data_IF_498439377922
#
_entry.id   IF_498439377922
#
_cell.length_a   1.000
_cell.length_b   1.000
_cell.length_c   1.000
_cell.angle_alpha   90.00
_cell.angle_beta   90.00
_cell.angle_gamma   90.00
#
_symmetry.space_group_name_H-M   'P 1'
#
loop_
_entity.id
_entity.type
_entity.pdbx_description
1 polymer ?
#
# COMPACT_ATOMS: atom_id res chain seq x y z
N UNK A 1 7.61 8.06 0.22
CA UNK A 1 7.42 8.18 1.15
C UNK A 1 6.81 9.51 1.61
N UNK A 2 6.03 9.52 1.90
CA UNK A 2 5.66 11.25 2.24
C UNK A 2 4.96 10.98 3.83
N UNK A 3 5.44 10.64 4.90
CA UNK A 3 4.69 10.62 6.16
C UNK A 3 4.81 11.81 6.61
N UNK A 4 3.66 12.27 7.34
CA UNK A 4 3.49 13.43 8.30
C UNK A 4 4.46 13.30 9.15
N UNK A 5 4.99 14.08 9.63
CA UNK A 5 6.06 13.83 11.05
C UNK A 5 5.22 13.69 12.25
N UNK A 6 4.21 14.46 12.67
CA UNK A 6 3.67 14.25 13.35
C UNK A 6 2.42 13.25 13.60
N UNK A 7 2.05 12.63 14.71
CA UNK A 7 0.83 11.25 15.11
C UNK A 7 0.14 12.01 15.24
N UNK A 8 -0.53 13.51 15.55
CA UNK A 8 -1.63 14.10 15.00
C UNK A 8 -2.13 14.94 14.44
N UNK A 9 -2.64 13.80 12.78
CA UNK A 9 -3.27 14.49 11.83
C UNK A 9 -4.36 15.37 12.17
N UNK A 10 -4.82 16.44 11.63
CA UNK A 10 -5.61 17.26 11.71
C UNK A 10 -6.29 16.78 10.44
N UNK A 11 -7.71 17.29 10.64
CA UNK A 11 -9.18 16.51 10.10
C UNK A 11 -8.94 17.38 8.41
N UNK A 12 -8.48 18.58 8.04
CA UNK A 12 -7.80 18.79 6.98
C UNK A 12 -6.67 18.32 6.72
N UNK A 13 -5.76 17.72 7.13
CA UNK A 13 -4.53 17.15 6.73
C UNK A 13 -5.16 15.68 6.12
N UNK A 14 -5.72 14.89 6.89
CA UNK A 14 -7.11 13.34 6.49
C UNK A 14 -7.67 14.01 5.27
N UNK A 15 -8.11 14.80 5.45
CA UNK A 15 -8.80 15.56 3.48
C UNK A 15 -7.83 15.50 2.50
N UNK A 16 -6.82 15.56 2.55
CA UNK A 16 -5.81 16.28 1.81
C UNK A 16 -5.13 14.87 1.22
N UNK A 17 -4.83 13.95 2.38
CA UNK A 17 -4.39 12.22 1.83
C UNK A 17 -5.39 11.73 1.36
N UNK A 18 -6.63 11.93 1.87
CA UNK A 18 -7.91 10.96 1.08
C UNK A 18 -7.94 11.35 -0.22
N UNK A 19 -7.56 12.75 -0.60
CA UNK A 19 -7.96 13.20 -2.03
C UNK A 19 -7.16 12.79 -3.05
N UNK A 20 -5.98 12.42 -2.47
CA UNK A 20 -4.42 12.32 -2.91
C UNK A 20 -4.48 10.74 -3.48
N UNK A 21 -5.54 10.08 -2.74
CA UNK A 21 -5.58 8.63 -2.64
C UNK A 21 -6.41 8.62 -4.07
N UNK A 22 -7.05 9.63 -4.27
CA UNK A 22 -8.05 9.60 -5.92
C UNK A 22 -7.88 10.25 -6.60
N UNK A 23 -6.71 11.30 -6.97
CA UNK A 23 -5.90 11.92 -7.99
C UNK A 23 -4.78 11.26 -8.73
N UNK A 24 -5.38 10.86 -10.55
CA UNK A 24 -4.02 10.33 -11.23
C UNK A 24 -3.13 11.53 -11.23
N UNK A 25 -2.13 11.61 -11.09
CA UNK A 25 -1.28 11.58 -11.39
C UNK A 25 0.33 11.34 -11.97
N UNK A 26 0.14 11.79 -13.15
CA UNK A 26 1.24 11.26 -13.91
C UNK A 26 2.71 11.30 -13.87
N UNK A 27 2.80 12.38 -13.04
CA UNK A 27 4.22 12.71 -13.17
C UNK A 27 5.12 11.97 -11.74
N UNK A 28 4.21 11.21 -11.30
CA UNK A 28 4.38 10.29 -10.05
C UNK A 28 4.15 8.81 -10.23
N UNK A 29 3.75 8.20 -12.07
CA UNK A 29 3.29 7.18 -12.17
C UNK A 29 2.36 6.90 -11.55
N UNK A 30 1.01 7.33 -11.02
CA UNK A 30 0.15 6.86 -10.17
C UNK A 30 -1.05 6.39 -11.03
N UNK A 31 -0.78 5.06 -11.00
CA UNK A 31 -1.25 3.69 -11.83
C UNK A 31 -2.60 2.89 -10.74
N UNK A 32 -3.80 2.42 -10.71
CA UNK A 32 -4.08 1.40 -9.64
C UNK A 32 -3.87 0.23 -10.73
N UNK A 33 -3.04 -0.64 -9.09
CA UNK A 33 -2.42 -2.06 -9.31
C UNK A 33 -3.26 -2.75 -9.89
N UNK A 34 -3.68 -3.47 -10.94
CA UNK A 34 -4.37 -3.91 -11.43
C UNK A 34 -4.72 -5.62 -10.51
N UNK A 35 -6.17 -5.94 -9.88
CA UNK A 35 -6.53 -6.75 -9.16
C UNK A 35 -6.08 -8.47 -9.67
N UNK A 36 -5.37 -8.28 -10.53
CA UNK A 36 -5.01 -9.62 -10.48
C UNK A 36 -3.24 -9.74 -10.26
N UNK A 37 -2.58 -8.57 -10.01
CA UNK A 37 -1.22 -8.64 -10.03
C UNK A 37 -0.85 -8.69 -8.31
N UNK A 38 -1.56 -8.31 -7.73
CA UNK A 38 -1.74 -7.94 -6.03
C UNK A 38 -1.32 -9.65 -5.25
N UNK A 39 -2.57 -10.07 -5.87
CA UNK A 39 -2.61 -11.42 -5.54
C UNK A 39 -1.83 -12.70 -6.24
N UNK A 40 -1.41 -12.18 -7.08
CA UNK A 40 0.01 -13.05 -8.08
C UNK A 40 1.11 -12.71 -7.24
N UNK A 41 1.67 -11.62 -7.30
CA UNK A 41 2.93 -11.11 -6.54
C UNK A 41 3.19 -11.67 -5.20
N UNK A 42 2.06 -11.57 -4.12
CA UNK A 42 2.01 -11.90 -2.39
C UNK A 42 1.66 -13.43 -3.02
N UNK A 43 1.24 -14.32 -3.71
CA UNK A 43 0.85 -15.64 -4.07
C UNK A 43 2.31 -16.12 -4.10
N UNK A 44 3.32 -15.65 -4.90
CA UNK A 44 4.36 -16.02 -5.01
C UNK A 44 5.37 -15.70 -4.17
N UNK A 45 5.74 -14.33 -3.43
CA UNK A 45 6.01 -14.36 -1.94
C UNK A 45 6.39 -14.99 -0.61
N UNK A 46 4.78 -15.68 -0.61
CA UNK A 46 4.48 -16.61 0.08
C UNK A 46 4.81 -18.25 -0.41
N UNK A 47 4.16 -18.96 -0.98
CA UNK A 47 4.29 -19.92 -1.49
C UNK A 47 5.69 -20.37 -2.27
N UNK A 48 6.52 -19.61 -2.53
CA UNK A 48 7.64 -19.69 -3.04
C UNK A 48 8.97 -19.77 -1.83
N UNK A 49 8.70 -18.74 -1.13
CA UNK A 49 9.67 -17.86 -0.37
C UNK A 49 9.57 -17.55 1.33
N UNK A 50 8.02 -18.02 1.71
CA UNK A 50 7.45 -17.66 2.70
C UNK A 50 7.72 -16.34 3.77
N UNK A 51 7.64 -15.25 2.46
CA UNK A 51 8.21 -14.11 2.73
C UNK A 51 7.07 -13.12 3.24
N UNK A 52 5.54 -13.41 3.61
CA UNK A 52 4.55 -12.64 4.04
C UNK A 52 4.30 -12.91 4.84
N UNK A 53 4.11 -14.20 5.68
CA UNK A 53 2.81 -14.74 6.76
C UNK A 53 3.80 -14.18 7.55
N UNK A 54 3.16 -13.63 9.07
CA UNK A 54 4.18 -13.11 10.17
C UNK A 54 5.29 -12.52 10.21
N UNK A 55 5.44 -11.47 8.78
CA UNK A 55 6.41 -10.88 8.54
C UNK A 55 6.12 -9.16 8.87
N UNK A 56 7.36 -8.74 8.66
CA UNK A 56 6.76 -6.93 8.75
C UNK A 56 7.19 -7.36 7.19
N UNK A 57 6.06 -5.74 6.70
CA UNK A 57 6.04 -6.16 5.02
C UNK A 57 6.14 -4.67 4.85
N UNK A 58 7.06 -3.99 4.09
CA UNK A 58 6.60 -2.41 3.83
C UNK A 58 6.27 -2.31 2.23
N UNK A 59 4.80 -1.56 2.25
CA UNK A 59 4.66 -1.37 0.74
C UNK A 59 5.17 0.13 0.12
N UNK A 60 5.94 -0.14 -0.45
CA UNK A 60 6.76 1.32 -1.35
C UNK A 60 5.75 2.04 -2.32
N UNK A 61 5.56 3.02 -2.35
CA UNK A 61 4.66 3.32 -2.94
C UNK A 61 3.21 3.55 -3.00
N UNK A 62 3.20 2.87 -1.95
CA UNK A 62 1.55 1.73 -1.72
C UNK A 62 0.44 2.61 -2.57
N UNK A 63 0.26 3.84 -2.85
CA UNK A 63 -0.86 4.68 -3.93
C UNK A 63 -1.83 4.18 -3.27
N UNK A 64 -3.03 3.58 -3.46
CA UNK A 64 -4.60 3.38 -2.70
C UNK A 64 -4.16 2.43 -1.56
N UNK A 65 -3.08 1.45 -1.70
CA UNK A 65 -2.68 0.50 -0.33
C UNK A 65 -3.56 -1.41 -0.86
N UNK A 66 -3.88 -1.44 -2.18
CA UNK A 66 -3.78 -2.55 -2.63
C UNK A 66 -2.79 -3.48 -2.20
N UNK A 67 -1.87 -3.47 -2.48
CA UNK A 67 -0.36 -4.52 -1.78
C UNK A 67 -0.16 -4.32 -0.19
N UNK A 68 -0.43 -3.56 0.18
CA UNK A 68 -0.22 -3.52 1.65
C UNK A 68 -1.78 -4.24 2.48
N UNK A 69 -2.76 -3.81 1.53
CA UNK A 69 -4.02 -4.26 2.17
C UNK A 69 -4.15 -5.57 2.12
N UNK A 70 -3.33 -6.41 0.93
CA UNK A 70 -3.82 -8.25 0.43
C UNK A 70 -2.12 -8.24 1.15
N UNK A 71 -1.07 -7.64 1.64
CA UNK A 71 -0.66 -7.85 2.45
C UNK A 71 -1.12 -8.96 3.80
N UNK A 72 -1.66 -7.53 4.41
CA UNK A 72 -2.69 -7.92 5.68
C UNK A 72 -3.24 -8.71 5.73
N UNK A 73 -4.09 -9.26 5.08
CA UNK A 73 -4.85 -10.08 4.52
C UNK A 73 -4.53 -11.87 4.67
N UNK A 74 -2.97 -11.82 4.38
CA UNK A 74 -2.15 -12.87 4.47
C UNK A 74 -1.26 -13.10 5.77
N UNK A 75 -1.64 -11.72 6.91
CA UNK A 75 -1.10 -12.20 8.24
C UNK A 75 0.56 -11.18 8.53
N UNK A 76 0.55 -10.29 7.19
CA UNK A 76 1.60 -9.40 7.40
C UNK A 76 1.42 -8.62 8.28
N UNK A 77 2.48 -7.67 9.37
CA UNK A 77 2.15 -6.68 10.62
C UNK A 77 3.00 -5.52 9.48
#
# INVERSE_FOLDING_TARGET
>A
MFFPEEANVGVKTIKTYTNRMKSENAELEQYPTGPHIAPCVLFIAENSFGDVNGKIVADFGYGCGTLGLASALLDAH
#
